data_IF_088367209300
#
_entry.id   IF_088367209300
#
_cell.length_a   1.000
_cell.length_b   1.000
_cell.length_c   1.000
_cell.angle_alpha   90.00
_cell.angle_beta   90.00
_cell.angle_gamma   90.00
#
_symmetry.space_group_name_H-M   'P 1'
#
loop_
_entity.id
_entity.type
_entity.pdbx_description
1 polymer ?
#
# COMPACT_ATOMS: atom_id res chain seq x y z
N UNK A 1 -3.49 19.10 33.55
CA UNK A 1 -4.13 18.91 32.46
C UNK A 1 -3.36 19.34 31.38
N UNK A 2 -2.38 19.83 31.14
CA UNK A 2 -2.10 21.01 29.91
C UNK A 2 -0.73 20.19 29.91
N UNK A 3 0.06 19.67 30.45
CA UNK A 3 1.43 18.76 30.44
C UNK A 3 0.65 17.68 29.68
N UNK A 4 -0.32 16.87 29.67
CA UNK A 4 -1.10 15.44 28.97
C UNK A 4 -1.15 15.91 27.89
N UNK A 5 -1.72 17.50 27.83
CA UNK A 5 -2.10 17.30 26.20
C UNK A 5 -1.17 17.72 25.35
N UNK A 6 0.22 18.51 25.83
CA UNK A 6 0.74 18.73 25.12
C UNK A 6 1.99 17.35 24.92
N UNK A 7 1.85 16.46 25.99
CA UNK A 7 2.44 15.49 25.42
C UNK A 7 2.14 14.75 24.13
N UNK A 8 0.56 14.31 24.47
CA UNK A 8 -0.31 14.28 23.67
C UNK A 8 -0.15 14.63 21.92
N UNK A 9 0.09 15.91 21.89
CA UNK A 9 0.34 16.68 21.07
C UNK A 9 1.68 16.28 19.98
N UNK A 10 2.92 16.22 21.21
CA UNK A 10 4.17 15.99 20.72
C UNK A 10 4.23 14.33 20.21
N UNK A 11 3.74 13.50 20.54
CA UNK A 11 3.19 11.99 19.95
C UNK A 11 3.01 11.87 19.04
N UNK A 12 1.63 12.79 18.76
CA UNK A 12 1.10 12.61 17.54
C UNK A 12 1.59 13.34 16.16
N UNK A 13 2.41 14.71 16.60
CA UNK A 13 3.41 15.58 15.82
C UNK A 13 4.51 14.57 15.19
N UNK A 14 5.15 13.80 16.40
CA UNK A 14 6.21 12.65 16.10
C UNK A 14 5.56 11.71 14.97
N UNK A 15 4.33 10.95 15.30
CA UNK A 15 3.80 10.58 14.34
C UNK A 15 3.30 10.67 12.73
N UNK A 16 2.63 11.71 13.02
CA UNK A 16 2.49 12.76 11.76
C UNK A 16 3.76 12.78 11.06
N UNK A 17 5.24 13.17 11.88
CA UNK A 17 6.00 13.73 10.94
C UNK A 17 6.61 11.85 10.84
N UNK A 18 6.85 11.40 11.03
CA UNK A 18 7.47 9.65 11.02
C UNK A 18 6.36 9.13 9.64
N UNK A 19 5.06 9.25 9.56
CA UNK A 19 4.48 8.25 9.16
C UNK A 19 4.99 9.51 7.11
N UNK A 20 5.15 11.08 6.89
CA UNK A 20 5.72 11.34 5.72
C UNK A 20 6.73 10.86 5.38
N UNK A 21 7.63 10.78 6.59
CA UNK A 21 8.86 9.95 5.63
C UNK A 21 9.00 8.18 5.71
N UNK A 22 8.10 7.48 6.43
CA UNK A 22 7.96 6.31 6.39
C UNK A 22 7.27 5.87 5.23
N UNK A 23 7.57 4.93 4.20
CA UNK A 23 6.26 4.35 3.58
C UNK A 23 5.50 3.18 4.18
N UNK A 24 6.38 2.11 4.88
CA UNK A 24 5.53 0.93 5.46
C UNK A 24 6.26 0.98 6.85
N UNK A 25 5.58 0.86 7.64
CA UNK A 25 6.56 -0.20 9.17
C UNK A 25 5.27 -1.02 9.83
N UNK A 26 5.86 -1.69 10.51
CA UNK A 26 5.29 -2.48 10.80
C UNK A 26 5.87 -2.73 12.41
N UNK A 27 5.03 -3.26 13.44
CA UNK A 27 4.94 -3.69 14.84
C UNK A 27 5.50 -5.06 15.19
N UNK A 28 6.58 -5.41 15.49
CA UNK A 28 7.24 -6.80 15.08
C UNK A 28 6.98 -6.98 17.16
N UNK A 29 6.29 -8.13 16.76
CA UNK A 29 5.62 -8.82 18.40
C UNK A 29 6.49 -9.96 19.04
N UNK A 30 7.04 -10.55 20.04
CA UNK A 30 7.43 -11.48 20.22
C UNK A 30 6.32 -12.09 20.88
N UNK A 31 5.34 -13.15 20.07
CA UNK A 31 4.14 -13.79 20.50
C UNK A 31 4.19 -14.52 21.88
N UNK A 32 5.97 -15.38 22.35
CA UNK A 32 5.60 -16.24 23.43
C UNK A 32 5.58 -15.44 24.36
N UNK A 33 5.89 -14.09 24.76
CA UNK A 33 6.31 -13.18 25.58
C UNK A 33 4.92 -13.21 25.89
N UNK A 34 4.39 -12.28 25.01
CA UNK A 34 2.67 -12.42 24.44
C UNK A 34 1.96 -13.26 25.38
N UNK A 35 2.25 -14.39 25.20
CA UNK A 35 0.84 -14.99 25.59
C UNK A 35 1.53 -15.69 27.51
N UNK A 36 2.84 -15.23 27.52
CA UNK A 36 3.06 -15.46 29.36
C UNK A 36 2.21 -14.18 30.12
N UNK A 37 1.84 -13.04 28.90
CA UNK A 37 1.29 -12.28 29.67
C UNK A 37 2.49 -10.99 29.35
N UNK A 38 2.85 -11.01 28.99
CA UNK A 38 4.18 -9.86 29.16
C UNK A 38 4.76 -9.46 27.58
N UNK A 39 3.54 -8.89 26.82
CA UNK A 39 4.06 -7.95 25.42
C UNK A 39 5.49 -7.23 25.62
N UNK A 40 5.86 -7.70 24.46
CA UNK A 40 7.26 -6.86 24.08
C UNK A 40 6.97 -7.28 22.72
N UNK A 41 7.34 -5.57 22.15
CA UNK A 41 7.07 -5.41 20.32
C UNK A 41 8.09 -4.00 20.34
N UNK A 42 8.32 -3.64 19.35
CA UNK A 42 8.61 -2.59 18.32
C UNK A 42 8.64 -2.19 17.36
N UNK A 43 8.10 -1.01 16.66
CA UNK A 43 7.69 -0.40 15.63
C UNK A 43 9.18 -0.33 15.02
N UNK A 44 9.24 -1.00 13.49
CA UNK A 44 10.40 -1.42 12.65
C UNK A 44 9.50 -0.55 11.23
N UNK A 45 10.58 0.57 10.66
CA UNK A 45 10.12 1.36 9.61
C UNK A 45 10.62 0.24 8.37
N UNK A 46 10.19 0.40 7.30
CA UNK A 46 10.95 -0.71 6.35
C UNK A 46 11.44 0.91 5.10
N UNK A 47 12.15 0.34 3.84
CA UNK A 47 13.33 -0.69 4.45
C UNK A 47 14.04 -0.81 5.75
N UNK A 48 14.18 -1.18 6.01
CA UNK A 48 15.57 -1.48 7.23
C UNK A 48 16.70 -2.25 7.33
N UNK A 49 17.32 -2.14 8.04
CA UNK A 49 19.11 -3.18 7.72
C UNK A 49 19.04 -4.18 8.64
N UNK A 50 19.44 -5.26 8.55
CA UNK A 50 19.79 -6.64 8.77
C UNK A 50 19.87 -6.32 10.55
N UNK A 51 21.29 -5.41 11.10
CA UNK A 51 21.83 -5.43 11.77
C UNK A 51 20.45 -4.34 12.83
N UNK A 52 20.23 -3.65 12.45
CA UNK A 52 19.00 -3.04 12.91
C UNK A 52 18.25 -3.84 13.53
N UNK A 53 16.79 -4.77 12.22
CA UNK A 53 16.58 -6.22 13.11
C UNK A 53 16.98 -6.61 14.13
N UNK A 54 17.93 -7.38 14.18
CA UNK A 54 18.92 -7.78 15.52
C UNK A 54 18.88 -7.36 16.74
N UNK A 55 19.16 -6.01 16.31
CA UNK A 55 18.96 -5.27 17.38
C UNK A 55 17.68 -5.01 18.31
N UNK A 56 16.59 -4.76 17.10
CA UNK A 56 15.17 -5.08 17.55
C UNK A 56 14.82 -6.37 18.45
N UNK A 57 15.31 -7.51 17.76
CA UNK A 57 14.92 -8.72 18.31
C UNK A 57 15.35 -8.60 19.53
N UNK A 58 16.62 -8.45 19.69
CA UNK A 58 17.23 -8.28 21.41
C UNK A 58 16.72 -7.64 22.19
N UNK A 59 16.21 -6.60 21.63
CA UNK A 59 15.17 -5.91 22.71
C UNK A 59 14.37 -6.61 23.56
N UNK A 60 13.18 -6.81 22.03
CA UNK A 60 12.01 -7.64 22.15
C UNK A 60 12.40 -9.06 23.09
N UNK A 61 13.63 -9.24 22.63
CA UNK A 61 13.88 -10.43 23.25
C UNK A 61 13.05 -12.00 22.23
N UNK A 62 13.63 -11.84 20.77
CA UNK A 62 13.49 -13.16 20.15
C UNK A 62 15.17 -13.55 20.31
N UNK A 63 14.75 -15.16 21.00
CA UNK A 63 16.28 -15.32 20.62
C UNK A 63 16.51 -16.96 19.69
N UNK A 64 15.39 -16.87 19.43
CA UNK A 64 15.46 -18.82 18.49
C UNK A 64 15.62 -19.66 18.83
N UNK A 65 15.33 -19.60 20.23
CA UNK A 65 15.30 -20.83 20.89
C UNK A 65 14.53 -20.95 21.96
N UNK A 66 13.67 -19.94 22.77
CA UNK A 66 12.45 -20.53 23.84
C UNK A 66 11.53 -19.09 23.20
N UNK A 67 12.43 -18.23 22.45
CA UNK A 67 11.28 -17.03 21.55
C UNK A 67 11.72 -17.14 19.96
N UNK A 68 10.94 -18.00 19.73
CA UNK A 68 11.37 -17.61 17.83
C UNK A 68 10.24 -17.08 16.85
N UNK A 69 9.39 -17.14 17.84
CA UNK A 69 7.79 -16.91 17.22
C UNK A 69 7.79 -15.46 16.98
N UNK A 70 8.09 -14.62 15.78
CA UNK A 70 7.99 -13.16 15.61
C UNK A 70 6.43 -13.24 14.57
N UNK A 71 5.59 -12.08 15.33
CA UNK A 71 4.47 -11.62 14.48
C UNK A 71 4.29 -9.95 14.29
N UNK A 72 4.27 -10.11 13.38
CA UNK A 72 4.24 -8.29 12.86
C UNK A 72 2.13 -8.20 12.93
N UNK A 73 1.85 -7.91 14.13
CA UNK A 73 0.43 -7.44 15.29
C UNK A 73 0.31 -5.95 14.25
N UNK A 74 1.05 -5.39 14.27
CA UNK A 74 0.13 -3.70 13.02
C UNK A 74 1.18 -3.53 12.16
N UNK A 75 0.25 -2.80 11.00
CA UNK A 75 1.34 -1.96 9.74
C UNK A 75 0.83 -0.52 10.09
N UNK A 76 1.60 0.29 9.71
CA UNK A 76 1.21 1.68 9.13
C UNK A 76 2.20 2.05 7.71
N UNK A 77 1.66 2.55 6.94
CA UNK A 77 1.89 3.17 5.66
C UNK A 77 1.62 4.41 5.32
N UNK A 78 2.29 5.24 4.52
CA UNK A 78 1.67 6.43 3.95
C UNK A 78 1.44 6.25 2.80
N UNK A 79 1.04 4.91 1.88
CA UNK A 79 0.26 4.42 1.31
C UNK A 79 -1.33 3.96 1.08
N UNK A 80 -2.02 4.75 0.80
CA UNK A 80 -3.83 4.14 0.90
C UNK A 80 -4.15 2.79 0.62
N UNK A 81 -3.97 2.22 1.38
CA UNK A 81 -5.13 0.76 1.56
C UNK A 81 -3.80 -0.66 1.73
N UNK A 82 -2.36 0.00 1.36
CA UNK A 82 -0.83 -1.28 1.30
C UNK A 82 -1.28 -1.80 2.98
N UNK A 83 -1.41 -1.02 4.37
CA UNK A 83 -1.36 -1.51 5.61
C UNK A 83 -2.18 -2.70 5.94
N UNK A 84 -3.91 -2.47 5.06
CA UNK A 84 -4.37 -3.60 5.52
C UNK A 84 -4.54 -4.62 4.22
N UNK A 85 -3.54 -4.74 3.51
CA UNK A 85 -3.06 -5.86 2.92
C UNK A 85 -2.56 -7.02 3.18
N UNK A 86 -1.99 -6.52 4.50
CA UNK A 86 -0.35 -7.05 5.03
C UNK A 86 -1.29 -8.04 6.20
N UNK A 87 -0.39 -9.26 6.07
CA UNK A 87 -0.97 -10.42 6.94
C UNK A 87 0.41 -10.08 8.35
N UNK A 88 -0.15 -11.23 9.79
CA UNK A 88 0.90 -11.19 10.76
C UNK A 88 2.11 -11.96 10.32
N UNK A 89 2.10 -12.00 9.02
CA UNK A 89 3.43 -13.44 8.88
C UNK A 89 4.28 -13.17 7.78
N UNK A 90 4.28 -12.19 7.48
CA UNK A 90 4.67 -11.30 6.06
C UNK A 90 6.66 -11.73 6.59
N UNK A 91 7.17 -11.57 5.20
CA UNK A 91 8.59 -11.75 5.70
C UNK A 91 8.82 -10.59 5.56
N UNK A 92 10.19 -10.68 6.63
CA UNK A 92 10.54 -9.41 6.56
C UNK A 92 11.68 -8.56 5.37
N UNK A 93 12.09 -9.83 4.29
CA UNK A 93 12.92 -9.69 3.62
C UNK A 93 12.13 -8.83 2.78
N UNK A 94 11.00 -9.54 2.42
CA UNK A 94 10.15 -9.66 1.27
C UNK A 94 9.60 -7.58 1.50
N UNK A 95 8.99 -7.50 3.09
CA UNK A 95 8.49 -6.50 3.75
C UNK A 95 9.79 -4.99 2.87
N UNK A 96 10.97 -5.25 3.13
CA UNK A 96 12.09 -4.54 2.81
C UNK A 96 11.94 -4.67 1.64
N UNK A 97 11.98 -5.15 0.64
CA UNK A 97 12.15 -5.91 -0.79
C UNK A 97 11.32 -4.38 -1.63
N UNK A 98 10.27 -4.57 -0.91
CA UNK A 98 8.75 -4.16 -1.35
C UNK A 98 8.94 -2.52 -1.17
N UNK A 99 9.33 -2.31 0.23
CA UNK A 99 9.62 -0.43 0.49
C UNK A 99 10.89 0.15 0.11
N UNK A 100 11.96 -0.33 -0.44
CA UNK A 100 12.62 0.01 -1.17
C UNK A 100 12.32 0.27 -2.75
N UNK A 101 11.67 -0.47 -3.37
CA UNK A 101 10.96 -0.61 -4.67
C UNK A 101 10.00 0.69 -4.75
N UNK A 102 8.95 0.41 -3.28
CA UNK A 102 7.77 1.73 -3.38
C UNK A 102 9.09 3.09 -3.10
N UNK A 103 10.03 3.42 -2.33
CA UNK A 103 10.88 4.35 -2.75
C UNK A 103 11.11 4.64 -3.77
N UNK A 104 11.46 4.08 -4.52
CA UNK A 104 12.56 4.20 -5.77
C UNK A 104 11.94 4.87 -6.80
N UNK A 105 10.26 4.21 -7.04
CA UNK A 105 9.72 4.07 -7.92
C UNK A 105 8.57 5.93 -7.97
N UNK A 106 8.46 6.61 -6.69
CA UNK A 106 7.07 6.94 -6.35
C UNK A 106 6.53 8.56 -6.74
N UNK A 107 7.64 9.39 -7.34
CA UNK A 107 6.97 10.55 -7.87
C UNK A 107 5.79 10.74 -8.60
N UNK A 108 6.28 9.58 -9.69
CA UNK A 108 4.78 9.75 -10.41
C UNK A 108 3.99 8.52 -10.87
N UNK A 109 4.42 7.73 -10.36
CA UNK A 109 3.43 6.05 -9.92
C UNK A 109 2.40 6.01 -9.12
N UNK A 110 2.51 6.42 -8.07
CA UNK A 110 1.78 6.39 -6.65
C UNK A 110 0.51 6.58 -6.98
N UNK A 111 -0.33 6.98 -7.84
CA UNK A 111 -1.68 6.97 -7.78
C UNK A 111 -2.17 6.07 -8.85
N UNK A 112 -1.72 5.41 -9.77
CA UNK A 112 -1.50 4.43 -10.54
C UNK A 112 -1.56 3.37 -9.68
N UNK A 113 -0.24 2.91 -8.73
CA UNK A 113 -0.09 1.91 -7.53
C UNK A 113 -1.36 1.84 -6.70
N UNK A 114 -1.66 2.91 -6.48
CA UNK A 114 -2.81 2.84 -5.22
C UNK A 114 -4.05 2.86 -5.77
N UNK A 115 -4.80 3.05 -7.37
CA UNK A 115 -5.62 2.78 -7.64
C UNK A 115 -5.69 1.07 -8.28
N UNK A 116 -4.36 0.33 -8.63
CA UNK A 116 -4.68 -0.84 -9.32
C UNK A 116 -4.38 -1.81 -7.68
N UNK A 117 -3.99 -1.58 -7.12
CA UNK A 117 -4.46 -1.86 -5.50
C UNK A 117 -5.90 -2.09 -5.02
N UNK A 118 -6.68 -0.84 -5.24
CA UNK A 118 -7.93 -0.35 -5.07
C UNK A 118 -9.03 -1.38 -6.24
N UNK A 119 -8.25 -1.78 -7.45
CA UNK A 119 -9.24 -2.31 -8.11
C UNK A 119 -9.20 -3.80 -8.07
N UNK A 120 -8.08 -4.29 -7.06
CA UNK A 120 -7.97 -5.81 -6.14
C UNK A 120 -7.74 -6.63 -6.94
N UNK A 121 -6.99 -6.65 -8.12
CA UNK A 121 -6.57 -8.12 -9.06
C UNK A 121 -5.02 -7.60 -8.32
N UNK A 122 -4.47 -9.08 -8.26
CA UNK A 122 -3.15 -9.48 -7.91
C UNK A 122 -2.71 -8.78 -6.94
N UNK A 123 -3.51 -8.71 -5.87
CA UNK A 123 -3.10 -7.89 -4.15
C UNK A 123 -3.46 -9.16 -3.18
N UNK A 124 -3.61 -10.21 -3.57
CA UNK A 124 -3.60 -11.32 -2.60
C UNK A 124 -3.04 -11.34 -1.58
N UNK A 125 -1.58 -11.60 -1.52
CA UNK A 125 -0.74 -11.51 -0.92
C UNK A 125 0.62 -11.03 -1.05
N UNK A 126 1.41 -10.87 -0.16
CA UNK A 126 2.46 -9.72 -0.15
C UNK A 126 3.40 -10.34 -1.40
N UNK A 127 3.80 -11.06 -2.14
CA UNK A 127 3.88 -11.48 -3.22
C UNK A 127 3.51 -10.71 -4.45
N UNK A 128 2.03 -11.31 -4.89
CA UNK A 128 1.02 -10.23 -5.68
C UNK A 128 1.63 -8.57 -5.77
N UNK A 129 1.69 -8.18 -4.39
CA UNK A 129 1.60 -6.44 -4.72
C UNK A 129 3.05 -6.34 -4.89
N UNK A 130 4.24 -7.24 -4.51
CA UNK A 130 5.63 -6.97 -5.15
C UNK A 130 5.42 -6.70 -6.81
N UNK A 131 4.88 -7.80 -7.23
CA UNK A 131 4.80 -7.98 -8.80
C UNK A 131 4.10 -6.46 -9.21
N UNK A 132 2.98 -6.45 -8.69
CA UNK A 132 2.17 -5.34 -9.16
C UNK A 132 3.07 -4.11 -9.17
N UNK A 133 3.57 -3.83 -7.85
CA UNK A 133 4.86 -2.51 -7.74
C UNK A 133 5.98 -3.02 -9.11
N UNK A 134 6.53 -4.02 -9.61
CA UNK A 134 7.62 -4.18 -10.30
C UNK A 134 6.99 -3.62 -11.72
N UNK A 135 5.13 -4.01 -12.00
CA UNK A 135 5.21 -4.43 -13.38
C UNK A 135 3.67 -2.89 -13.47
N UNK A 136 3.75 -1.82 -13.32
CA UNK A 136 2.88 -0.41 -13.05
C UNK A 136 2.90 -0.17 -14.65
N UNK A 137 4.07 -0.68 -15.32
CA UNK A 137 3.84 -0.19 -16.84
C UNK A 137 2.65 -1.08 -17.57
N UNK A 138 2.38 -1.70 -16.86
CA UNK A 138 1.31 -2.56 -17.47
C UNK A 138 0.27 -1.97 -17.24
N UNK A 139 -0.11 -1.19 -16.45
CA UNK A 139 -1.14 -0.27 -15.85
C UNK A 139 -1.66 0.74 -16.29
N UNK A 140 -2.57 1.33 -16.93
CA UNK A 140 -3.23 2.87 -17.69
C UNK A 140 -3.91 3.39 -16.74
N UNK A 141 -3.56 4.61 -16.04
CA UNK A 141 -4.27 5.31 -15.27
C UNK A 141 -4.67 6.48 -16.20
N UNK A 142 -6.37 6.90 -15.96
CA UNK A 142 -7.02 7.82 -17.01
C UNK A 142 -7.76 8.92 -15.83
N UNK A 143 -7.13 9.64 -15.29
CA UNK A 143 -7.36 10.31 -14.02
C UNK A 143 -8.41 10.76 -14.47
N UNK A 144 -8.81 11.54 -15.51
CA UNK A 144 -10.60 12.50 -16.27
C UNK A 144 -11.19 11.15 -16.19
N UNK A 145 -11.30 10.08 -16.18
CA UNK A 145 -12.22 9.27 -16.81
C UNK A 145 -13.12 8.53 -14.83
N UNK A 146 -13.69 9.08 -14.06
CA UNK A 146 -14.45 8.72 -13.62
C UNK A 146 -15.83 7.79 -13.83
N UNK A 147 -16.35 7.91 -14.74
CA UNK A 147 -18.05 7.18 -14.73
C UNK A 147 -17.14 5.70 -16.23
N UNK A 148 -18.40 5.23 -16.53
CA UNK A 148 -18.57 4.66 -17.72
C UNK A 148 -18.67 5.14 -19.05
N UNK A 149 -19.57 6.46 -18.88
CA UNK A 149 -19.59 7.37 -19.65
C UNK A 149 -18.73 7.95 -19.98
N UNK A 150 -17.35 8.41 -18.96
CA UNK A 150 -16.73 9.65 -19.45
C UNK A 150 -15.57 8.30 -20.11
N UNK A 151 -15.32 6.99 -19.87
CA UNK A 151 -14.43 6.16 -20.63
C UNK A 151 -15.36 5.67 -21.80
N UNK A 152 -16.34 6.24 -22.10
CA UNK A 152 -17.39 6.12 -23.62
C UNK A 152 -16.64 6.96 -24.70
N UNK A 153 -16.72 8.27 -23.51
CA UNK A 153 -16.21 9.53 -24.85
C UNK A 153 -14.83 9.19 -24.82
N UNK A 154 -13.85 8.84 -23.41
CA UNK A 154 -12.13 8.89 -24.51
C UNK A 154 -11.97 7.95 -25.28
N UNK A 155 -13.02 6.48 -24.99
CA UNK A 155 -12.78 5.62 -26.54
C UNK A 155 -12.96 6.48 -28.09
N UNK A 156 -13.87 7.15 -27.88
CA UNK A 156 -14.54 7.62 -29.35
C UNK A 156 -13.44 8.47 -29.66
N UNK A 157 -13.82 9.68 -28.50
CA UNK A 157 -13.21 11.06 -28.89
C UNK A 157 -11.57 11.16 -29.07
N UNK A 158 -11.04 10.79 -27.80
CA UNK A 158 -9.39 10.35 -27.90
C UNK A 158 -8.72 9.40 -28.45
N UNK A 159 -9.39 7.69 -28.25
CA UNK A 159 -8.49 7.17 -29.05
C UNK A 159 -9.37 6.87 -30.54
N UNK A 160 -10.44 7.34 -31.21
CA UNK A 160 -10.69 7.22 -32.20
C UNK A 160 -11.35 5.81 -32.84
N UNK A 161 -11.84 4.77 -31.94
CA UNK A 161 -12.42 3.55 -31.73
C UNK A 161 -12.98 3.33 -33.40
N UNK A 162 -14.40 3.99 -32.50
CA UNK A 162 -15.35 4.21 -33.46
C UNK A 162 -15.78 5.43 -34.57
N UNK A 163 -15.52 5.64 -35.53
CA UNK A 163 -15.67 7.09 -36.31
C UNK A 163 -17.17 7.19 -36.64
N UNK A 164 -17.18 8.36 -35.93
CA UNK A 164 -18.47 9.03 -36.13
C UNK A 164 -18.53 10.56 -36.05
N UNK A 165 -19.48 11.04 -37.41
CA UNK A 165 -20.13 12.53 -37.79
C UNK A 165 -20.15 12.77 -36.17
N UNK A 166 -19.44 14.27 -36.64
CA UNK A 166 -19.71 15.24 -35.20
C UNK A 166 -21.09 15.88 -34.74
N UNK A 167 -21.75 15.68 -35.84
CA UNK A 167 -23.36 16.08 -35.73
C UNK A 167 -23.80 14.54 -35.26
N UNK A 168 -23.60 13.81 -34.90
CA UNK A 168 -23.98 12.09 -34.62
C UNK A 168 -23.31 12.18 -33.03
N UNK A 169 -22.02 12.21 -32.72
CA UNK A 169 -21.51 12.67 -30.98
C UNK A 169 -22.55 13.12 -30.25
N UNK A 170 -22.98 14.47 -30.42
CA UNK A 170 -24.20 14.20 -29.19
C UNK A 170 -25.57 13.78 -29.02
N UNK A 171 -25.22 12.78 -29.90
CA UNK A 171 -26.72 11.85 -29.82
C UNK A 171 -26.15 10.15 -29.69
N UNK A 172 -25.09 10.40 -29.37
CA UNK A 172 -24.05 8.93 -28.92
C UNK A 172 -24.38 8.70 -27.48
N UNK A 173 -24.58 6.90 -27.32
CA UNK A 173 -25.12 6.49 -26.15
C UNK A 173 -23.73 6.25 -25.46
N UNK A 174 -23.00 6.82 -24.83
CA UNK A 174 -21.45 6.24 -24.68
C UNK A 174 -21.63 5.40 -23.17
N UNK A 175 -22.62 5.28 -21.98
CA UNK A 175 -22.86 4.18 -21.73
C UNK A 175 -22.99 2.99 -21.98
N UNK A 176 -23.72 3.03 -22.97
CA UNK A 176 -24.63 1.46 -23.44
C UNK A 176 -23.92 1.04 -24.63
N UNK A 177 -22.42 1.95 -25.46
CA UNK A 177 -21.38 1.31 -25.90
C UNK A 177 -21.07 0.33 -25.38
N UNK A 178 -20.09 1.05 -23.74
CA UNK A 178 -19.23 0.19 -23.31
C UNK A 178 -20.15 -0.89 -22.91
N UNK A 179 -20.79 -1.11 -22.80
CA UNK A 179 -21.99 -2.56 -22.28
C UNK A 179 -21.89 -3.57 -23.00
N UNK A 180 -21.89 -3.24 -24.48
CA UNK A 180 -21.60 -3.76 -25.86
C UNK A 180 -20.50 -4.40 -25.78
N UNK A 181 -18.92 -3.23 -25.90
CA UNK A 181 -17.99 -3.84 -25.75
C UNK A 181 -17.57 -4.76 -24.39
N UNK A 182 -17.83 -4.83 -23.42
CA UNK A 182 -17.40 -5.14 -22.43
C UNK A 182 -18.28 -6.60 -22.01
N UNK A 183 -18.63 -7.62 -22.93
CA UNK A 183 -19.14 -8.46 -22.88
C UNK A 183 -18.37 -10.20 -23.04
#
# INVERSE_FOLDING_TARGET
>A
MEDYELMHRMIENERSERMVETILSGYLSNLGKYTEGRPAGEWVSFPTTAEHLKEVFDRIGIDGKNYGELHITEYQSSIAGLAGKLTELESLDELNYLSELLKMQFDDDREKFVAAMEYGDHTRDLQDIINLAQNLDCYWLYPSVQSEEDYGHYLIEELDELELPEEAKKYFMYEEYLSLIHI
#
